data_IF_161588319354
#
_entry.id   IF_161588319354
#
_cell.length_a   1.000
_cell.length_b   1.000
_cell.length_c   1.000
_cell.angle_alpha   90.00
_cell.angle_beta   90.00
_cell.angle_gamma   90.00
#
_symmetry.space_group_name_H-M   'P 1'
#
loop_
_entity.id
_entity.type
_entity.pdbx_description
1 polymer ?
#
# COMPACT_ATOMS: atom_id res chain seq x y z
N UNK A 1 24.33 -23.74 11.45
CA UNK A 1 22.67 -23.98 10.86
C UNK A 1 22.34 -22.71 11.67
N UNK A 2 21.21 -21.75 10.97
CA UNK A 2 21.11 -20.79 11.38
C UNK A 2 21.75 -19.18 11.09
N UNK A 3 21.78 -18.21 10.28
CA UNK A 3 20.03 -17.88 9.64
C UNK A 3 20.28 -16.98 8.51
N UNK A 4 20.16 -17.52 7.38
CA UNK A 4 19.90 -16.66 5.86
C UNK A 4 18.60 -16.22 6.41
N UNK A 5 18.45 -15.50 6.94
CA UNK A 5 17.44 -14.43 6.46
C UNK A 5 17.29 -14.04 4.93
N UNK A 6 15.47 -15.41 4.40
CA UNK A 6 15.49 -15.06 2.98
C UNK A 6 14.76 -13.50 3.10
N UNK A 7 15.90 -12.99 2.49
CA UNK A 7 15.16 -11.46 1.94
C UNK A 7 14.50 -11.74 1.01
N UNK A 8 12.91 -11.79 1.57
CA UNK A 8 11.73 -11.70 1.26
C UNK A 8 11.43 -10.47 0.72
N UNK A 9 10.86 -9.83 -0.17
CA UNK A 9 10.96 -8.39 -1.27
C UNK A 9 9.40 -7.80 0.04
N UNK A 10 9.68 -7.48 1.26
CA UNK A 10 8.61 -7.02 2.39
C UNK A 10 8.11 -5.54 1.17
N UNK A 11 7.00 -5.33 1.32
CA UNK A 11 6.33 -4.31 0.04
C UNK A 11 5.67 -3.55 1.55
N UNK A 12 5.85 -2.19 1.63
CA UNK A 12 6.07 -1.63 2.43
C UNK A 12 5.94 -0.31 1.63
N UNK A 13 4.75 0.76 2.12
CA UNK A 13 4.45 2.26 1.91
C UNK A 13 4.13 3.55 3.04
N UNK A 14 4.80 4.30 2.93
CA UNK A 14 4.27 5.54 4.67
C UNK A 14 4.35 6.91 3.94
N UNK A 15 2.94 7.18 4.25
CA UNK A 15 2.52 8.31 4.16
C UNK A 15 2.09 8.45 2.79
N UNK A 16 1.87 7.43 1.75
CA UNK A 16 1.11 8.03 0.54
C UNK A 16 -0.10 9.05 0.81
N UNK A 17 0.12 9.81 -0.31
CA UNK A 17 -0.50 11.17 -0.32
C UNK A 17 -0.71 11.36 -1.99
N UNK A 18 -2.19 11.73 -2.58
CA UNK A 18 -2.02 11.73 -4.20
C UNK A 18 -3.43 12.57 -4.23
N UNK A 19 -3.30 14.01 -4.87
CA UNK A 19 -4.17 14.75 -5.22
C UNK A 19 -4.38 15.08 -7.09
N UNK A 20 -5.59 15.00 -6.75
CA UNK A 20 -6.28 15.13 -8.54
C UNK A 20 -7.17 16.75 -8.01
N UNK A 21 -6.79 17.62 -9.37
CA UNK A 21 -7.45 18.59 -9.05
C UNK A 21 -7.88 19.25 -8.21
N UNK A 22 -7.02 19.65 -6.98
CA UNK A 22 -7.28 19.86 -5.67
C UNK A 22 -7.50 18.79 -4.65
N UNK A 23 -8.23 17.69 -4.99
CA UNK A 23 -8.99 16.90 -4.12
C UNK A 23 -7.83 15.83 -3.83
N UNK A 24 -7.44 15.54 -2.58
CA UNK A 24 -6.97 14.37 -1.82
C UNK A 24 -7.79 13.25 -2.24
N UNK A 25 -6.97 12.26 -3.30
CA UNK A 25 -7.98 11.18 -3.09
C UNK A 25 -6.85 10.08 -2.58
N UNK A 26 -5.82 10.23 -2.05
CA UNK A 26 -5.33 9.36 -0.78
C UNK A 26 -4.71 10.81 -0.49
N UNK A 27 -4.69 10.23 1.20
CA UNK A 27 -4.47 11.29 2.12
C UNK A 27 -3.63 10.13 3.01
N UNK A 28 -2.30 10.69 3.41
CA UNK A 28 -1.36 9.71 4.23
C UNK A 28 -2.04 8.34 4.68
N UNK A 29 -2.15 7.59 3.58
CA UNK A 29 -2.17 6.21 3.47
C UNK A 29 -0.86 5.46 3.77
N UNK A 30 -0.45 4.25 4.67
CA UNK A 30 0.72 3.84 4.68
C UNK A 30 0.36 2.08 5.05
N UNK A 31 1.07 1.62 4.33
CA UNK A 31 0.58 -0.19 4.19
C UNK A 31 1.77 -0.92 4.31
N UNK A 32 1.65 -1.96 4.70
CA UNK A 32 3.01 -3.28 5.30
C UNK A 32 2.04 -4.28 4.67
N UNK A 33 2.71 -4.96 3.75
CA UNK A 33 2.72 -6.90 3.57
C UNK A 33 3.44 -7.60 3.53
N UNK A 34 3.41 -8.60 4.38
CA UNK A 34 4.22 -9.46 4.64
C UNK A 34 4.36 -10.44 3.69
N UNK A 35 5.73 -11.25 3.25
CA UNK A 35 5.41 -12.19 1.91
C UNK A 35 4.92 -12.83 2.78
N UNK A 36 3.85 -13.83 1.56
CA UNK A 36 3.17 -14.88 1.40
C UNK A 36 1.28 -14.32 1.94
N UNK A 37 1.49 -13.17 2.29
CA UNK A 37 0.29 -12.44 2.80
C UNK A 37 -0.74 -12.02 1.43
N UNK A 38 -2.11 -12.37 1.53
CA UNK A 38 -2.87 -12.24 0.66
C UNK A 38 -3.95 -11.15 1.24
N UNK A 39 -3.69 -9.69 0.68
CA UNK A 39 -4.31 -8.28 1.26
C UNK A 39 -5.65 -8.10 -0.23
N UNK A 40 -6.72 -7.56 0.64
CA UNK A 40 -7.71 -6.91 -0.22
C UNK A 40 -8.13 -5.22 0.42
N UNK A 41 -7.88 -4.01 -0.63
CA UNK A 41 -8.08 -2.81 -0.06
C UNK A 41 -9.64 -2.81 -0.58
N UNK A 42 -10.54 -2.65 0.04
CA UNK A 42 -11.96 -2.61 0.32
C UNK A 42 -12.47 -0.84 0.84
N UNK A 43 -13.82 -0.49 -0.29
CA UNK A 43 -14.19 0.82 0.40
C UNK A 43 -15.01 0.88 -0.66
N UNK A 44 -16.16 1.91 -0.64
CA UNK A 44 -16.84 2.78 -1.68
C UNK A 44 -16.04 3.13 -2.87
N UNK A 45 -16.53 3.58 -3.79
CA UNK A 45 -16.37 4.25 -5.70
C UNK A 45 -15.92 5.47 -5.00
N UNK A 46 -14.67 5.63 -5.55
CA UNK A 46 -13.71 6.84 -5.40
C UNK A 46 -13.27 6.94 -3.90
N UNK A 47 -12.81 6.27 -3.02
CA UNK A 47 -12.28 6.14 -2.40
C UNK A 47 -10.35 5.97 -2.09
N UNK A 48 -10.51 5.94 -3.18
CA UNK A 48 -8.72 6.06 -3.73
C UNK A 48 -8.04 4.52 -3.92
N UNK A 49 -9.05 3.50 -3.80
CA UNK A 49 -8.02 2.20 -4.33
C UNK A 49 -7.38 1.73 -5.02
N UNK A 50 -7.72 1.88 -6.34
CA UNK A 50 -7.24 1.89 -7.50
C UNK A 50 -6.20 2.82 -7.30
N UNK A 51 -6.25 4.30 -7.11
CA UNK A 51 -4.99 5.36 -6.64
C UNK A 51 -4.30 4.63 -5.93
N UNK A 52 -4.27 4.00 -4.86
CA UNK A 52 -3.50 3.31 -4.33
C UNK A 52 -2.42 1.99 -4.78
N UNK A 53 -3.15 1.63 -5.80
CA UNK A 53 -2.22 0.15 -5.92
C UNK A 53 -1.85 0.96 -7.45
N UNK A 54 -2.17 1.72 -7.93
CA UNK A 54 -1.21 2.34 -9.32
C UNK A 54 -0.03 3.59 -8.92
N UNK A 55 0.03 3.55 -7.76
CA UNK A 55 1.55 4.65 -7.33
C UNK A 55 2.32 3.72 -6.70
#
# INVERSE_FOLDING_TARGET
>A
MSQRTEEYPHLFTRGLHKVYRGRAVVNDVSIEVAPGEIVGLLGPNGAGKTTTFYM
#
